data_IF_182815204633
#
_entry.id   IF_182815204633
#
_cell.length_a   1.000
_cell.length_b   1.000
_cell.length_c   1.000
_cell.angle_alpha   90.00
_cell.angle_beta   90.00
_cell.angle_gamma   90.00
#
_symmetry.space_group_name_H-M   'P 1'
#
loop_
_entity.id
_entity.type
_entity.pdbx_description
1 polymer ?
#
# COMPACT_ATOMS: atom_id res chain seq x y z
N UNK A 1 -25.83 -23.89 -1.49
CA UNK A 1 -24.71 -24.60 -2.09
C UNK A 1 -23.41 -24.26 -2.09
N UNK A 2 -22.27 -24.52 -1.27
CA UNK A 2 -20.90 -24.31 -1.33
C UNK A 2 -20.68 -23.95 -2.60
N UNK A 3 -20.18 -22.97 -3.41
CA UNK A 3 -19.19 -22.60 -5.01
C UNK A 3 -18.59 -23.57 -5.14
N UNK A 4 -17.48 -24.58 -4.26
CA UNK A 4 -16.59 -25.07 -3.97
C UNK A 4 -16.95 -26.49 -4.28
N UNK A 5 -18.08 -26.83 -3.99
CA UNK A 5 -18.68 -27.84 -4.98
C UNK A 5 -18.95 -28.36 -6.09
N UNK A 6 -18.94 -27.41 -7.00
CA UNK A 6 -18.43 -27.42 -8.47
C UNK A 6 -17.88 -28.85 -9.17
N UNK A 7 -18.48 -29.57 -9.63
CA UNK A 7 -18.05 -30.66 -10.50
C UNK A 7 -16.11 -30.64 -11.22
N UNK A 8 -16.48 -29.12 -12.41
CA UNK A 8 -15.14 -28.75 -12.91
C UNK A 8 -13.84 -28.19 -11.93
N UNK A 9 -14.37 -27.74 -10.82
CA UNK A 9 -13.50 -27.45 -9.29
C UNK A 9 -12.89 -28.37 -8.82
N UNK A 10 -13.82 -29.63 -8.89
CA UNK A 10 -13.36 -30.65 -7.94
C UNK A 10 -12.41 -31.05 -8.70
N UNK A 11 -12.50 -31.93 -10.43
CA UNK A 11 -11.72 -32.24 -11.32
C UNK A 11 -10.36 -31.48 -11.38
N UNK A 12 -10.34 -29.90 -11.46
CA UNK A 12 -9.55 -29.24 -11.09
C UNK A 12 -8.49 -29.85 -10.39
N UNK A 13 -9.04 -29.94 -9.39
CA UNK A 13 -7.89 -29.61 -8.01
C UNK A 13 -7.49 -31.45 -7.86
N UNK A 14 -8.13 -32.25 -8.37
CA UNK A 14 -7.89 -33.59 -8.38
C UNK A 14 -6.98 -33.91 -8.99
N UNK A 15 -7.31 -33.29 -10.22
CA UNK A 15 -5.88 -33.21 -11.36
C UNK A 15 -4.55 -32.68 -11.17
N UNK A 16 -4.53 -31.67 -10.21
CA UNK A 16 -3.69 -30.27 -10.01
C UNK A 16 -3.40 -31.63 -8.55
N UNK A 17 -3.86 -32.36 -7.62
CA UNK A 17 -3.39 -32.96 -6.90
C UNK A 17 -2.41 -34.43 -7.23
N UNK A 18 -2.35 -34.45 -8.45
CA UNK A 18 -1.82 -35.61 -8.86
C UNK A 18 -0.82 -35.31 -9.46
N UNK A 19 -0.66 -33.98 -10.50
CA UNK A 19 0.48 -33.16 -10.14
C UNK A 19 1.03 -32.95 -9.32
N UNK A 20 0.72 -32.60 -8.14
CA UNK A 20 1.62 -32.32 -7.14
C UNK A 20 2.34 -33.38 -5.99
N UNK A 21 1.92 -34.80 -6.88
CA UNK A 21 2.12 -36.18 -5.76
C UNK A 21 3.83 -36.04 -4.94
N UNK A 22 4.68 -35.70 -6.09
CA UNK A 22 6.18 -35.38 -5.81
C UNK A 22 6.74 -34.46 -4.24
N UNK A 23 5.43 -33.18 -4.62
CA UNK A 23 5.53 -32.55 -3.71
C UNK A 23 5.84 -33.06 -1.92
N UNK A 24 6.15 -32.52 -1.24
CA UNK A 24 6.39 -32.53 0.14
C UNK A 24 4.66 -32.13 0.96
N UNK A 25 4.09 -33.53 1.07
CA UNK A 25 2.56 -33.36 1.99
C UNK A 25 1.79 -32.38 2.52
N UNK A 26 3.14 -31.48 3.41
CA UNK A 26 2.76 -30.25 3.80
C UNK A 26 2.68 -29.19 2.63
N UNK A 27 3.75 -28.95 1.82
CA UNK A 27 3.54 -28.04 0.45
C UNK A 27 2.35 -28.58 -0.45
N UNK A 28 2.37 -29.36 -0.50
CA UNK A 28 1.03 -29.71 -1.68
C UNK A 28 -0.38 -29.55 -0.75
N UNK A 29 -0.38 -29.74 0.43
CA UNK A 29 -1.46 -29.06 0.85
C UNK A 29 -1.95 -27.40 1.34
N UNK A 30 -0.26 -26.81 1.48
CA UNK A 30 -0.95 -25.22 0.91
C UNK A 30 -0.90 -24.80 -0.64
N UNK A 31 -0.29 -25.39 -1.37
CA UNK A 31 -0.71 -24.71 -3.20
C UNK A 31 -2.37 -25.60 -3.27
N UNK A 32 -2.55 -26.74 -2.72
CA UNK A 32 -4.25 -26.92 -2.49
C UNK A 32 -5.21 -25.88 -2.03
N UNK A 33 -4.77 -25.45 -0.92
CA UNK A 33 -5.17 -24.37 -0.01
C UNK A 33 -5.52 -22.94 -1.00
N UNK A 34 -4.03 -22.93 -1.39
CA UNK A 34 -4.23 -21.50 -1.88
C UNK A 34 -4.73 -21.37 -3.21
N UNK A 35 -4.41 -22.45 -4.30
CA UNK A 35 -5.62 -22.50 -5.34
C UNK A 35 -6.70 -22.96 -4.93
N UNK A 36 -7.76 -22.83 -4.14
CA UNK A 36 -8.96 -23.28 -3.84
C UNK A 36 -9.57 -21.80 -3.10
N UNK A 37 -8.53 -21.32 -2.45
CA UNK A 37 -9.07 -19.84 -1.72
C UNK A 37 -9.27 -18.53 -2.66
N UNK A 38 -8.16 -18.90 -4.35
CA UNK A 38 -8.05 -17.97 -5.42
C UNK A 38 -9.39 -18.20 -5.89
N UNK A 39 -9.77 -19.62 -6.10
CA UNK A 39 -10.67 -19.75 -7.02
C UNK A 39 -12.48 -19.56 -6.36
N UNK A 40 -12.24 -19.48 -4.97
CA UNK A 40 -13.29 -19.09 -4.37
C UNK A 40 -13.47 -17.58 -4.19
N UNK A 41 -12.41 -16.74 -4.03
CA UNK A 41 -12.33 -15.51 -3.83
C UNK A 41 -12.59 -15.12 -5.44
N UNK A 42 -11.98 -15.32 -6.43
CA UNK A 42 -12.77 -15.29 -7.99
C UNK A 42 -13.95 -15.25 -8.54
N UNK A 43 -14.62 -16.24 -7.71
CA UNK A 43 -16.09 -16.39 -7.51
C UNK A 43 -17.08 -15.88 -6.94
N UNK A 44 -16.42 -15.74 -5.77
CA UNK A 44 -17.13 -14.49 -5.24
C UNK A 44 -17.21 -13.22 -5.44
N UNK A 45 -15.93 -12.43 -6.15
CA UNK A 45 -16.14 -11.56 -6.82
C UNK A 45 -17.28 -11.24 -8.07
N UNK A 46 -17.38 -12.24 -8.68
CA UNK A 46 -18.15 -12.16 -10.29
C UNK A 46 -19.64 -12.60 -9.69
N UNK A 47 -19.93 -12.87 -8.11
CA UNK A 47 -21.10 -13.66 -7.77
C UNK A 47 -21.65 -14.88 -8.50
N UNK A 48 -20.27 -15.46 -9.19
CA UNK A 48 -20.93 -16.67 -9.85
C UNK A 48 -21.81 -17.40 -9.32
N UNK A 49 -22.63 -17.63 -10.73
CA UNK A 49 -23.88 -18.64 -10.38
C UNK A 49 -23.97 -19.87 -11.75
N UNK A 50 -22.83 -19.71 -12.22
CA UNK A 50 -23.32 -20.15 -13.65
C UNK A 50 -22.00 -20.90 -14.01
N UNK A 51 -22.08 -21.88 -14.43
CA UNK A 51 -21.11 -22.89 -15.57
C UNK A 51 -20.22 -22.04 -16.32
N UNK A 52 -20.52 -21.13 -17.06
CA UNK A 52 -19.42 -20.60 -17.86
C UNK A 52 -18.45 -19.32 -16.74
N UNK A 53 -19.42 -18.48 -15.51
CA UNK A 53 -17.95 -18.05 -14.86
C UNK A 53 -17.23 -19.35 -13.89
N UNK A 54 -17.95 -20.20 -13.69
CA UNK A 54 -16.46 -21.37 -13.20
C UNK A 54 -15.53 -21.59 -14.36
N UNK A 55 -15.75 -21.34 -15.19
CA UNK A 55 -14.85 -21.97 -16.44
C UNK A 55 -14.17 -20.71 -16.66
N UNK A 56 -14.78 -19.79 -16.60
CA UNK A 56 -13.59 -18.34 -16.57
C UNK A 56 -12.74 -17.94 -16.16
N UNK A 57 -13.25 -18.15 -14.27
CA UNK A 57 -12.31 -18.42 -13.31
C UNK A 57 -10.86 -19.51 -13.24
N UNK A 58 -11.60 -20.54 -13.81
CA UNK A 58 -10.39 -21.95 -14.09
C UNK A 58 -9.60 -21.33 -14.74
N UNK A 59 -9.97 -20.54 -16.35
CA UNK A 59 -9.33 -19.95 -17.72
C UNK A 59 -7.93 -18.92 -16.87
N UNK A 60 -8.50 -18.05 -16.28
CA UNK A 60 -7.32 -17.16 -15.66
C UNK A 60 -6.53 -17.82 -14.69
N UNK A 61 -6.78 -18.50 -13.82
CA UNK A 61 -5.82 -19.98 -13.06
C UNK A 61 -4.92 -20.35 -13.67
N UNK A 62 -5.54 -20.78 -15.76
CA UNK A 62 -4.84 -21.60 -16.44
C UNK A 62 -4.64 -22.91 -16.18
N UNK A 63 -4.35 -23.82 -17.39
CA UNK A 63 -4.40 -24.96 -16.96
C UNK A 63 -3.33 -25.50 -15.68
N UNK A 64 -3.62 -26.71 -14.63
CA UNK A 64 -3.80 -27.69 -13.88
C UNK A 64 -2.13 -27.82 -14.10
N UNK A 65 -1.24 -27.81 -14.97
CA UNK A 65 -0.11 -28.35 -15.61
C UNK A 65 0.88 -27.30 -15.36
N UNK A 66 0.31 -25.70 -15.68
CA UNK A 66 1.35 -24.38 -15.54
C UNK A 66 1.10 -24.11 -14.04
N UNK A 67 0.01 -24.41 -13.26
CA UNK A 67 -0.01 -24.29 -11.64
C UNK A 67 0.93 -24.80 -11.04
N UNK A 68 0.92 -26.34 -11.40
CA UNK A 68 2.04 -27.32 -10.82
C UNK A 68 3.42 -27.55 -10.91
N UNK A 69 3.45 -26.67 -12.08
CA UNK A 69 4.82 -25.95 -12.70
C UNK A 69 5.39 -25.50 -11.42
N UNK A 70 4.53 -23.97 -11.88
CA UNK A 70 4.79 -22.52 -10.84
C UNK A 70 4.90 -22.88 -8.81
N UNK A 71 4.94 -24.13 -9.10
CA UNK A 71 4.65 -25.08 -7.64
C UNK A 71 5.64 -25.36 -7.84
N UNK A 72 6.47 -26.38 -8.43
CA UNK A 72 7.81 -26.98 -8.32
C UNK A 72 8.85 -26.05 -8.58
N UNK A 73 8.34 -24.62 -9.19
CA UNK A 73 9.44 -23.77 -9.28
C UNK A 73 9.49 -22.68 -8.17
N UNK A 74 8.44 -22.66 -7.55
CA UNK A 74 8.67 -21.55 -6.05
C UNK A 74 8.84 -22.72 -5.02
N UNK A 75 9.01 -23.99 -5.26
CA UNK A 75 9.71 -25.03 -3.95
C UNK A 75 10.96 -24.86 -3.37
N UNK A 76 11.66 -24.01 -3.72
CA UNK A 76 12.91 -23.62 -2.80
C UNK A 76 12.99 -23.48 -1.13
N UNK A 77 12.24 -23.40 -0.49
CA UNK A 77 12.21 -24.04 0.48
C UNK A 77 13.22 -24.87 1.50
N UNK A 78 13.48 -24.44 2.50
CA UNK A 78 14.90 -25.55 2.94
C UNK A 78 14.29 -26.79 3.95
N UNK A 79 13.94 -27.97 2.78
CA UNK A 79 13.88 -29.34 3.73
C UNK A 79 13.48 -30.11 2.64
N UNK A 80 13.69 -30.41 1.33
CA UNK A 80 13.93 -31.55 0.68
C UNK A 80 15.08 -32.87 1.31
N UNK A 81 14.67 -34.23 1.19
CA UNK A 81 15.35 -35.11 1.50
C UNK A 81 16.35 -35.34 0.42
N UNK A 82 17.45 -35.29 0.11
CA UNK A 82 18.27 -35.15 -0.96
C UNK A 82 18.37 -36.79 -1.51
N UNK A 83 18.06 -36.76 -2.89
CA UNK A 83 18.16 -38.06 -3.79
C UNK A 83 19.61 -37.85 -4.32
N UNK A 84 20.42 -39.22 -3.63
CA UNK A 84 21.56 -39.43 -3.44
C UNK A 84 22.31 -39.83 -4.60
N UNK A 85 21.31 -39.38 -5.59
CA UNK A 85 21.77 -39.86 -7.07
C UNK A 85 21.12 -39.27 -8.43
N UNK A 86 21.15 -37.72 -7.99
CA UNK A 86 20.47 -37.12 -9.03
C UNK A 86 21.05 -35.95 -8.79
N UNK A 87 22.79 -36.03 -9.53
CA UNK A 87 23.50 -35.03 -9.40
C UNK A 87 23.23 -34.28 -10.55
N UNK A 88 22.31 -33.19 -11.11
CA UNK A 88 21.99 -32.70 -11.79
C UNK A 88 23.27 -31.31 -11.87
N UNK A 89 23.93 -30.87 -12.61
CA UNK A 89 24.84 -30.35 -13.07
C UNK A 89 24.45 -28.59 -12.00
N UNK A 90 25.45 -28.58 -11.22
CA UNK A 90 24.45 -26.86 -10.63
C UNK A 90 24.57 -26.02 -11.72
N UNK A 91 23.49 -25.86 -12.02
CA UNK A 91 22.56 -24.72 -12.65
C UNK A 91 23.44 -23.27 -11.69
N UNK A 92 24.24 -22.30 -12.56
CA UNK A 92 24.29 -21.60 -11.56
C UNK A 92 23.39 -20.61 -10.99
N UNK A 93 23.07 -20.55 -9.66
CA UNK A 93 21.75 -20.11 -8.72
C UNK A 93 21.74 -18.90 -9.78
N UNK A 94 20.06 -18.59 -10.20
CA UNK A 94 19.87 -17.09 -10.91
C UNK A 94 19.57 -15.99 -9.86
N UNK A 95 20.79 -15.00 -9.74
CA UNK A 95 19.94 -13.89 -8.57
C UNK A 95 18.55 -13.68 -8.66
N UNK A 96 18.21 -13.83 -7.41
CA UNK A 96 16.94 -13.64 -7.02
C UNK A 96 16.47 -12.33 -7.02
N UNK A 97 15.73 -11.72 -8.33
CA UNK A 97 15.72 -10.24 -8.13
C UNK A 97 15.00 -9.54 -7.32
N UNK A 98 15.11 -9.33 -5.74
CA UNK A 98 14.58 -8.52 -4.82
C UNK A 98 13.52 -7.21 -6.14
N UNK A 99 12.67 -7.15 -5.88
CA UNK A 99 11.47 -6.17 -6.16
C UNK A 99 12.21 -4.76 -5.83
N UNK A 100 12.15 -3.63 -6.71
CA UNK A 100 13.23 -2.77 -6.28
C UNK A 100 12.20 -1.80 -5.06
N UNK A 101 11.22 -1.97 -4.84
CA UNK A 101 10.29 -1.64 -3.91
C UNK A 101 10.73 -2.53 -2.51
N UNK A 102 11.45 -3.40 -2.05
CA UNK A 102 12.01 -3.62 -0.71
C UNK A 102 13.46 -3.11 0.11
N UNK A 103 14.40 -2.12 -0.87
CA UNK A 103 15.18 -1.40 -0.54
C UNK A 103 15.39 -0.78 0.24
N UNK A 104 16.32 -0.43 1.57
CA UNK A 104 16.20 0.09 2.58
C UNK A 104 16.07 1.64 2.55
N UNK A 105 16.36 2.11 1.39
CA UNK A 105 16.09 3.73 0.91
C UNK A 105 14.39 4.15 0.67
N UNK A 106 14.05 2.87 0.22
CA UNK A 106 12.60 3.34 0.16
C UNK A 106 11.51 4.37 0.84
N UNK A 107 11.58 4.08 2.44
CA UNK A 107 10.81 4.14 3.74
C UNK A 107 11.29 5.71 3.69
N UNK A 108 12.54 6.01 3.64
CA UNK A 108 13.28 7.18 3.59
C UNK A 108 12.70 8.54 2.23
N UNK A 109 12.75 7.65 1.54
CA UNK A 109 12.45 8.86 -0.03
C UNK A 109 10.62 8.82 0.00
N UNK A 110 10.05 7.89 0.71
CA UNK A 110 8.36 8.36 0.73
C UNK A 110 8.34 9.17 1.60
N UNK A 111 9.13 9.41 3.09
CA UNK A 111 8.92 10.06 4.23
C UNK A 111 8.99 11.65 3.50
N UNK A 112 9.81 11.66 3.31
CA UNK A 112 10.31 13.15 2.31
C UNK A 112 9.68 13.59 1.59
N UNK A 113 9.25 12.45 0.60
CA UNK A 113 8.09 13.04 -0.56
C UNK A 113 6.84 13.52 0.07
N UNK A 114 6.32 12.87 1.28
CA UNK A 114 5.39 13.55 1.86
C UNK A 114 5.26 14.54 2.51
N UNK A 115 6.34 14.32 2.73
CA UNK A 115 7.01 16.15 3.74
C UNK A 115 6.92 17.31 2.74
N UNK A 116 7.08 17.19 1.45
CA UNK A 116 7.55 18.11 0.59
C UNK A 116 5.79 18.17 -0.15
N UNK A 117 5.01 17.11 -0.29
CA UNK A 117 3.90 17.31 -0.87
C UNK A 117 3.50 18.33 0.14
N UNK A 118 3.13 17.97 1.65
CA UNK A 118 2.47 18.97 2.80
C UNK A 118 3.02 19.96 3.02
N UNK A 119 4.56 20.51 2.65
CA UNK A 119 5.06 21.97 2.78
C UNK A 119 4.45 22.57 1.77
N UNK A 120 4.33 21.74 0.55
CA UNK A 120 3.94 22.88 -0.87
C UNK A 120 1.79 22.99 -0.71
N UNK A 121 1.36 22.34 -0.15
CA UNK A 121 -0.39 22.24 0.52
C UNK A 121 0.16 23.44 1.27
N UNK A 122 0.79 23.39 2.31
CA UNK A 122 0.94 24.38 3.15
C UNK A 122 1.40 26.07 2.92
N UNK A 123 2.03 25.75 2.12
CA UNK A 123 2.46 27.38 1.35
C UNK A 123 0.95 27.84 0.18
N UNK A 124 0.54 27.00 0.04
CA UNK A 124 -0.78 27.32 -0.82
C UNK A 124 -1.84 27.98 0.51
N UNK A 125 -1.93 27.14 1.34
CA UNK A 125 -2.96 27.60 2.32
C UNK A 125 -2.30 28.60 2.98
N UNK A 126 -1.09 29.23 3.11
CA UNK A 126 -0.50 30.34 3.68
C UNK A 126 -0.60 31.52 3.11
N UNK A 127 -0.12 31.29 1.64
CA UNK A 127 0.14 32.35 0.17
C UNK A 127 -1.90 32.75 0.13
N UNK A 128 -2.68 31.81 0.41
CA UNK A 128 -4.16 32.42 -0.16
C UNK A 128 -4.64 33.38 0.96
N UNK A 129 -4.14 33.01 2.39
CA UNK A 129 -4.30 33.88 3.26
C UNK A 129 -3.72 35.00 3.53
N UNK A 130 -2.84 35.29 2.27
CA UNK A 130 -1.63 36.98 2.68
C UNK A 130 -2.64 37.43 1.88
N UNK A 131 -3.73 36.82 0.62
CA UNK A 131 -4.08 37.83 -0.25
C UNK A 131 -5.49 38.34 -0.05
N UNK A 132 -5.90 37.96 0.82
CA UNK A 132 -7.52 38.02 1.69
C UNK A 132 -7.10 39.86 2.28
N UNK A 133 -5.87 40.18 2.85
CA UNK A 133 -5.92 41.23 3.55
C UNK A 133 -5.60 42.48 2.83
N UNK A 134 -6.44 42.70 1.72
CA UNK A 134 -5.87 44.33 1.06
C UNK A 134 -6.77 44.63 0.17
N UNK A 135 -7.64 44.70 0.94
CA UNK A 135 -8.64 46.12 -0.02
C UNK A 135 -8.94 47.32 0.58
N UNK A 136 -8.97 48.33 1.12
CA UNK A 136 -8.91 49.67 1.62
C UNK A 136 -9.57 50.40 0.56
N UNK A 137 -10.67 50.60 0.74
CA UNK A 137 -11.32 51.72 -0.31
C UNK A 137 -11.63 53.09 0.38
N UNK A 138 -11.46 53.00 1.40
CA UNK A 138 -12.37 53.94 2.05
C UNK A 138 -12.29 54.49 3.42
N UNK A 139 -11.66 53.88 3.92
CA UNK A 139 -10.76 53.97 5.63
C UNK A 139 -11.23 53.07 6.47
N UNK A 140 -12.98 52.42 5.81
CA UNK A 140 -13.52 50.92 6.52
C UNK A 140 -12.84 49.84 6.29
N UNK A 141 -12.22 49.14 7.02
CA UNK A 141 -11.88 48.37 6.66
C UNK A 141 -12.56 47.41 6.92
N UNK A 142 -13.41 46.43 5.60
CA UNK A 142 -14.38 45.23 5.63
C UNK A 142 -13.29 44.59 5.24
N UNK A 143 -13.11 43.30 6.22
CA UNK A 143 -12.66 42.26 5.75
C UNK A 143 -13.71 40.96 5.52
N UNK A 144 -13.67 41.05 3.98
CA UNK A 144 -14.91 40.16 3.34
C UNK A 144 -14.33 39.24 3.38
N UNK A 145 -14.56 37.99 4.23
CA UNK A 145 -13.78 36.25 4.65
C UNK A 145 -15.13 35.93 3.52
N UNK A 146 -15.15 36.29 2.13
CA UNK A 146 -15.42 34.88 1.32
C UNK A 146 -15.73 33.66 1.83
N UNK A 147 -17.09 33.47 2.21
CA UNK A 147 -17.43 32.12 2.72
C UNK A 147 -17.64 31.00 1.45
N UNK A 148 -16.22 30.47 1.50
CA UNK A 148 -15.62 29.00 0.25
C UNK A 148 -14.50 29.31 0.23
N UNK A 149 -13.99 30.01 0.56
CA UNK A 149 -12.14 30.15 0.28
C UNK A 149 -11.68 29.21 0.70
N UNK A 150 -12.04 28.03 1.86
CA UNK A 150 -11.41 26.89 2.93
C UNK A 150 -11.29 26.31 1.64
N UNK A 151 -12.46 25.69 0.95
CA UNK A 151 -12.83 24.56 0.13
C UNK A 151 -11.83 24.51 -1.31
N UNK A 152 -11.83 25.99 -1.63
CA UNK A 152 -10.77 26.51 -3.10
C UNK A 152 -9.18 26.11 -2.23
N UNK A 153 -9.03 26.62 -1.23
CA UNK A 153 -7.57 26.23 -0.85
C UNK A 153 -6.98 25.07 -0.55
N UNK A 154 -8.14 23.99 -0.46
CA UNK A 154 -7.91 22.45 -0.14
C UNK A 154 -7.43 22.15 -1.19
N UNK A 155 -8.52 22.23 -2.59
CA UNK A 155 -8.35 21.78 -3.60
C UNK A 155 -7.29 22.57 -4.72
N UNK A 156 -6.77 23.25 -4.28
CA UNK A 156 -5.27 24.35 -4.80
C UNK A 156 -4.18 23.38 -4.51
N UNK A 157 -4.45 22.91 -2.87
CA UNK A 157 -3.70 22.44 -2.09
C UNK A 157 -3.12 20.88 -2.57
N UNK A 158 -4.21 20.51 -3.10
CA UNK A 158 -4.27 18.95 -3.24
C UNK A 158 -3.86 18.84 -4.56
N UNK A 159 -4.20 19.98 -5.21
CA UNK A 159 -3.97 19.31 -6.80
C UNK A 159 -2.46 19.89 -7.38
N UNK A 160 -1.57 20.96 -6.20
CA UNK A 160 -0.21 21.29 -6.33
C UNK A 160 0.35 19.62 -6.03
N UNK A 161 -0.41 19.32 -5.03
CA UNK A 161 0.63 18.06 -4.24
C UNK A 161 0.04 16.77 -4.86
N UNK A 162 -0.97 16.91 -5.84
CA UNK A 162 -1.08 15.84 -6.35
C UNK A 162 0.16 14.36 -7.25
N UNK A 163 0.83 14.99 -7.59
CA UNK A 163 2.19 14.58 -8.63
C UNK A 163 2.97 14.16 -7.35
N UNK A 164 2.97 14.51 -6.42
CA UNK A 164 4.08 14.01 -5.43
C UNK A 164 3.11 12.61 -4.48
N UNK A 165 1.63 13.01 -4.52
CA UNK A 165 0.90 12.08 -3.87
C UNK A 165 1.00 10.87 -4.25
N UNK A 166 1.14 10.74 -5.78
CA UNK A 166 0.49 9.98 -6.70
C UNK A 166 1.98 9.16 -6.67
N UNK A 167 3.41 9.43 -6.55
CA UNK A 167 4.28 8.98 -5.99
C UNK A 167 4.20 7.89 -4.98
N UNK A 168 4.13 8.57 -3.55
CA UNK A 168 3.79 7.93 -2.46
C UNK A 168 2.99 7.22 -2.35
N UNK A 169 2.08 7.16 -3.37
CA UNK A 169 0.71 6.10 -3.10
C UNK A 169 1.08 4.92 -4.11
N UNK A 170 2.26 4.90 -5.63
CA UNK A 170 2.85 4.22 -5.79
C UNK A 170 3.83 3.32 -5.41
N UNK A 171 4.52 4.15 -4.83
CA UNK A 171 5.91 3.53 -3.53
C UNK A 171 5.41 2.90 -2.85
N UNK A 172 4.28 3.58 -2.09
CA UNK A 172 3.75 2.40 -0.60
C UNK A 172 2.72 1.48 -1.23
N UNK A 173 1.92 2.14 -1.91
CA UNK A 173 1.16 0.51 -2.44
C UNK A 173 1.68 -0.63 -3.23
N UNK A 174 3.23 -0.61 -3.81
CA UNK A 174 3.75 -1.39 -4.16
C UNK A 174 4.81 -2.03 -3.28
N UNK A 175 5.07 -1.65 -2.17
CA UNK A 175 6.35 -1.88 -1.19
C UNK A 175 5.55 -3.38 0.00
N UNK A 176 5.77 -4.20 -0.14
CA UNK A 176 5.92 -5.23 1.25
C UNK A 176 5.99 -4.90 2.72
N UNK A 177 6.69 -3.66 2.70
CA UNK A 177 7.78 -3.94 3.92
C UNK A 177 6.68 -3.01 5.07
N UNK A 178 5.24 -2.53 4.28
CA UNK A 178 3.96 -2.02 5.00
C UNK A 178 2.90 -3.01 5.15
N UNK A 179 2.40 -2.52 6.46
CA UNK A 179 1.03 -3.13 6.45
C UNK A 179 -0.51 -3.01 5.43
N UNK A 180 -1.07 -3.13 5.55
CA UNK A 180 -2.52 -2.44 4.62
C UNK A 180 -2.85 -1.48 5.76
N UNK A 181 -2.68 -1.21 7.07
CA UNK A 181 -3.05 0.03 7.82
C UNK A 181 -2.06 1.39 7.31
N UNK A 182 -0.62 0.68 7.38
CA UNK A 182 0.18 1.89 7.14
C UNK A 182 0.56 2.15 6.18
N UNK A 183 -0.10 1.60 4.91
CA UNK A 183 -0.22 1.96 3.39
C UNK A 183 -1.33 2.71 3.22
N UNK A 184 -2.37 2.21 3.95
CA UNK A 184 -3.95 3.39 4.05
C UNK A 184 -3.46 4.68 4.73
N UNK A 185 -2.67 4.85 5.81
CA UNK A 185 -2.39 5.81 6.43
C UNK A 185 -1.64 6.91 5.52
N UNK A 186 -0.40 6.16 5.55
CA UNK A 186 0.29 7.02 4.48
C UNK A 186 -0.41 7.56 2.93
N UNK A 187 -1.75 7.36 2.47
CA UNK A 187 -2.29 7.74 1.27
C UNK A 187 -3.33 8.24 1.81
N UNK A 188 -3.69 8.07 3.46
CA UNK A 188 -4.87 9.12 3.98
C UNK A 188 -4.52 10.63 4.29
N UNK A 189 -3.10 10.85 4.96
CA UNK A 189 -2.28 11.87 5.68
C UNK A 189 -2.45 12.93 4.38
N UNK A 190 -2.12 12.79 3.14
CA UNK A 190 -2.12 14.00 2.73
C UNK A 190 -3.65 14.67 2.68
N UNK A 191 -4.29 14.26 2.19
CA UNK A 191 -6.01 14.50 1.78
C UNK A 191 -6.76 15.06 3.13
N UNK A 192 -6.22 14.40 4.24
CA UNK A 192 -6.96 14.49 5.54
C UNK A 192 -6.31 15.72 5.97
N UNK A 193 -4.62 16.02 5.86
CA UNK A 193 -3.95 17.13 6.12
C UNK A 193 -4.37 18.79 5.62
N UNK A 194 -4.69 18.25 4.31
CA UNK A 194 -4.98 19.27 3.30
C UNK A 194 -6.70 19.73 4.12
N UNK A 195 -7.31 18.69 3.84
CA UNK A 195 -8.67 19.62 4.06
C UNK A 195 -9.12 19.43 5.91
N UNK A 196 -8.12 19.48 7.03
CA UNK A 196 -8.22 19.56 8.16
C UNK A 196 -7.90 21.34 8.24
N UNK A 197 -6.60 21.57 7.25
CA UNK A 197 -6.05 23.01 7.20
C UNK A 197 -6.97 24.00 6.15
N UNK A 198 -7.45 23.14 5.46
CA UNK A 198 -8.67 24.21 4.41
C UNK A 198 -9.58 24.11 5.01
N UNK A 199 -10.65 23.39 5.79
CA UNK A 199 -12.11 23.32 6.00
C UNK A 199 -12.10 23.65 7.68
N UNK A 200 -11.27 23.46 8.95
CA UNK A 200 -11.46 23.40 10.03
C UNK A 200 -11.36 25.14 10.21
N UNK A 201 -10.58 25.81 9.59
CA UNK A 201 -11.21 27.13 9.77
C UNK A 201 -12.16 28.08 9.94
N UNK A 202 -13.15 27.70 8.63
CA UNK A 202 -14.10 27.88 8.56
C UNK A 202 -15.23 27.94 9.54
N UNK A 203 -14.63 26.32 9.97
CA UNK A 203 -15.99 25.67 11.54
C UNK A 203 -15.67 26.82 12.50
N UNK A 204 -14.30 27.21 12.46
CA UNK A 204 -13.89 28.00 13.54
C UNK A 204 -14.70 28.96 13.34
N UNK A 205 -14.48 29.82 12.59
CA UNK A 205 -15.35 31.31 12.37
C UNK A 205 -16.85 30.82 12.26
N UNK A 206 -17.66 30.23 11.85
CA UNK A 206 -19.32 29.70 11.84
C UNK A 206 -19.97 29.46 13.26
N UNK A 207 -18.40 29.07 14.18
CA UNK A 207 -18.98 28.83 15.71
C UNK A 207 -18.57 29.82 16.70
N UNK A 208 -17.71 30.32 16.33
CA UNK A 208 -17.24 31.59 17.14
C UNK A 208 -16.51 32.71 16.63
N UNK A 209 -16.84 33.15 15.52
CA UNK A 209 -16.03 34.44 14.34
C UNK A 209 -14.83 34.40 14.51
N UNK A 210 -14.38 35.42 14.34
CA UNK A 210 -12.94 36.05 14.15
C UNK A 210 -12.04 35.11 15.13
N UNK A 211 -12.59 35.13 16.40
CA UNK A 211 -11.56 34.31 17.77
C UNK A 211 -11.32 33.17 17.45
N UNK A 212 -12.64 32.35 16.74
CA UNK A 212 -12.85 30.64 16.39
C UNK A 212 -11.77 30.60 15.65
N UNK A 213 -11.44 31.42 14.54
CA UNK A 213 -11.05 31.09 13.22
C UNK A 213 -9.77 31.27 13.68
N UNK A 214 -9.38 32.21 14.38
CA UNK A 214 -7.28 32.28 14.44
C UNK A 214 -7.11 31.27 15.39
N UNK A 215 -7.71 30.76 15.88
CA UNK A 215 -7.67 29.21 17.39
C UNK A 215 -7.46 28.30 16.57
N UNK A 216 -8.46 27.78 15.94
CA UNK A 216 -8.95 26.67 15.33
C UNK A 216 -7.83 26.72 14.11
N UNK A 217 -7.52 27.61 13.00
CA UNK A 217 -6.24 27.87 12.01
C UNK A 217 -5.25 27.50 12.90
N UNK A 218 -4.70 27.97 14.14
CA UNK A 218 -3.42 27.56 14.76
C UNK A 218 -3.81 26.06 15.09
N UNK A 219 -4.68 25.82 16.00
CA UNK A 219 -4.71 24.42 16.30
C UNK A 219 -4.67 23.06 15.03
N UNK A 220 -5.32 23.42 13.85
CA UNK A 220 -5.14 22.72 12.37
C UNK A 220 -3.69 22.43 12.00
N UNK A 221 -3.28 24.03 12.05
CA UNK A 221 -1.19 24.06 11.48
C UNK A 221 -1.01 22.87 12.43
N UNK A 222 -0.94 23.54 13.65
CA UNK A 222 -0.10 22.24 14.96
C UNK A 222 -0.46 20.94 14.63
N UNK A 223 -1.85 20.69 14.72
CA UNK A 223 -1.87 18.98 14.58
C UNK A 223 -1.47 18.43 13.04
N UNK A 224 -1.56 19.08 12.01
CA UNK A 224 -0.99 18.68 10.55
C UNK A 224 0.31 18.45 10.72
N UNK A 225 0.93 19.41 11.51
CA UNK A 225 2.60 19.79 11.15
C UNK A 225 3.34 18.92 12.27
N UNK A 226 2.38 19.08 13.68
CA UNK A 226 3.27 17.65 14.63
C UNK A 226 2.77 16.23 14.52
N UNK A 227 1.39 16.47 13.81
CA UNK A 227 0.56 15.32 14.26
C UNK A 227 1.07 14.19 12.88
N UNK A 228 1.30 14.97 11.55
CA UNK A 228 1.84 14.65 10.41
C UNK A 228 3.13 13.92 10.54
N UNK A 229 4.28 14.90 11.01
CA UNK A 229 5.49 14.99 11.02
C UNK A 229 5.95 13.58 11.86
N UNK A 230 5.08 13.06 13.29
CA UNK A 230 5.31 12.39 14.19
C UNK A 230 4.48 10.87 13.15
N UNK A 231 3.60 10.52 12.57
CA UNK A 231 3.17 9.82 11.80
C UNK A 231 4.41 9.59 11.12
N UNK A 232 4.55 10.33 9.89
CA UNK A 232 5.52 9.86 9.04
C UNK A 232 7.02 9.45 9.93
N UNK A 233 7.74 10.16 11.02
CA UNK A 233 8.66 9.19 11.94
C UNK A 233 8.46 7.95 11.88
N UNK A 234 7.24 7.70 12.91
CA UNK A 234 6.74 6.28 12.86
C UNK A 234 7.10 5.58 11.99
N UNK A 235 6.05 5.86 10.95
CA UNK A 235 6.20 4.79 9.80
C UNK A 235 7.49 4.61 9.05
N UNK A 236 8.36 5.37 9.10
CA UNK A 236 9.68 5.30 8.58
C UNK A 236 10.69 4.85 9.34
N UNK A 237 10.35 4.85 11.01
CA UNK A 237 11.35 3.64 11.70
C UNK A 237 11.05 2.38 11.60
N UNK A 238 9.34 2.19 11.71
CA UNK A 238 8.69 0.63 11.73
C UNK A 238 8.91 0.04 10.46
N UNK A 239 9.10 0.58 8.92
CA UNK A 239 9.84 0.59 7.69
C UNK A 239 10.99 0.00 7.62
N UNK A 240 11.61 0.83 8.45
CA UNK A 240 13.62 0.63 8.78
C UNK A 240 13.37 -1.04 9.67
N UNK A 241 13.06 -0.85 10.89
CA UNK A 241 13.37 -2.07 11.52
C UNK A 241 13.05 -3.36 10.61
N UNK A 242 11.82 -3.28 9.88
CA UNK A 242 11.27 -4.51 8.94
C UNK A 242 12.64 -4.84 7.71
N UNK A 243 12.71 -3.99 7.00
CA UNK A 243 13.34 -4.16 6.43
C UNK A 243 15.38 -4.44 6.83
N UNK A 244 15.67 -4.04 8.36
CA UNK A 244 16.81 -4.60 8.45
C UNK A 244 16.74 -6.53 9.10
N UNK A 245 15.34 -6.45 9.39
CA UNK A 245 15.67 -7.88 9.65
C UNK A 245 15.18 -8.81 8.97
N UNK A 246 14.75 -8.56 7.42
CA UNK A 246 14.67 -9.46 6.53
C UNK A 246 16.59 -9.39 5.61
N UNK A 247 17.11 -8.22 6.22
CA UNK A 247 18.39 -8.43 5.69
C UNK A 247 19.34 -9.70 6.65
N UNK A 248 19.02 -9.48 7.69
CA UNK A 248 19.87 -10.57 8.67
C UNK A 248 19.59 -11.99 8.25
N UNK A 249 17.81 -12.38 7.99
CA UNK A 249 17.75 -13.61 7.54
C UNK A 249 18.75 -14.28 6.56
N UNK A 250 18.82 -13.64 5.86
CA UNK A 250 19.86 -13.75 4.09
C UNK A 250 21.04 -13.63 4.57
N UNK A 251 22.17 -13.31 5.88
CA UNK A 251 23.24 -13.51 6.22
C UNK A 251 23.47 -14.48 6.64
N UNK A 252 22.72 -15.09 7.63
CA UNK A 252 22.50 -16.31 8.46
C UNK A 252 22.49 -17.34 8.36
N UNK A 253 21.45 -17.35 6.79
CA UNK A 253 21.69 -18.84 5.99
C UNK A 253 22.76 -18.60 5.65
N UNK A 254 23.19 -17.77 4.85
CA UNK A 254 24.73 -17.98 3.36
C UNK A 254 25.70 -18.27 4.43
N UNK A 255 25.72 -18.56 5.79
CA UNK A 255 27.21 -18.53 7.08
C UNK A 255 27.44 -20.12 7.46
N UNK A 256 25.90 -20.98 7.02
CA UNK A 256 25.83 -22.29 7.11
C UNK A 256 26.28 -23.26 6.42
N UNK A 257 26.57 -22.72 4.64
CA UNK A 257 26.92 -23.35 3.46
C UNK A 257 28.64 -23.36 3.76
N UNK A 258 28.78 -22.54 4.54
CA UNK A 258 30.29 -22.53 3.92
C UNK A 258 31.48 -23.24 5.11
N UNK A 259 30.75 -24.47 5.75
CA UNK A 259 31.69 -25.15 6.59
C UNK A 259 31.39 -26.06 6.26
#
# INVERSE_FOLDING_TARGET
>A
MNTTQHPLVSQYLDDLSRMLDHLPPGDRAEVLAGVREHIEAGLAERRATTVGDVSAVLAELGPPEDVARAAYESGDGPGLPTNPYAVAPPLPAQPVRLPISDRRWVPVVVAILQAIAMLLAMIVALGTAAVMTSSSSDGVETVDYAVGSGLMVAMGGILTALPLWIAVVLLAGNSTLWTGRQKLAHILLLPVGVLLVGVLPDLGWIVAGERGLNVVAIASLLLVVLGGFWLVLRLTIEGRRRASAVGQVGLDSGAFDAS
#
